data_IF_221883741470
#
_entry.id   IF_221883741470
#
_cell.length_a   1.000
_cell.length_b   1.000
_cell.length_c   1.000
_cell.angle_alpha   90.00
_cell.angle_beta   90.00
_cell.angle_gamma   90.00
#
_symmetry.space_group_name_H-M   'P 1'
#
loop_
_entity.id
_entity.type
_entity.pdbx_description
1 polymer ?
#
# COMPACT_ATOMS: atom_id res chain seq x y z
N UNK A 1 -14.63 8.25 13.84
CA UNK A 1 -13.89 9.32 13.20
C UNK A 1 -12.39 10.10 13.58
N UNK A 2 -12.30 11.43 14.58
CA UNK A 2 -11.81 11.85 14.93
C UNK A 2 -10.69 10.33 16.00
N UNK A 3 -11.04 9.25 16.05
CA UNK A 3 -10.67 8.41 17.29
C UNK A 3 -9.21 7.64 16.69
N UNK A 4 -9.79 6.90 15.38
CA UNK A 4 -8.32 6.74 14.83
C UNK A 4 -7.64 7.44 14.63
N UNK A 5 -7.31 8.82 14.27
CA UNK A 5 -6.75 9.73 14.04
C UNK A 5 -6.00 9.70 15.41
N UNK A 6 -6.61 9.89 16.44
CA UNK A 6 -6.25 9.78 17.72
C UNK A 6 -5.09 8.59 18.01
N UNK A 7 -5.71 7.73 17.95
CA UNK A 7 -5.23 6.44 18.29
C UNK A 7 -3.79 5.82 17.27
N UNK A 8 -4.06 6.43 16.21
CA UNK A 8 -2.32 6.22 15.05
C UNK A 8 -1.01 7.44 16.04
N UNK A 9 -2.20 8.78 15.70
CA UNK A 9 -1.34 9.52 16.48
C UNK A 9 0.13 8.86 17.88
N UNK A 10 -0.94 8.46 18.87
CA UNK A 10 -0.37 8.19 20.43
C UNK A 10 0.23 7.28 19.78
N UNK A 11 0.21 6.29 18.90
CA UNK A 11 0.57 4.86 18.50
C UNK A 11 2.40 5.14 18.37
N UNK A 12 2.09 6.31 17.13
CA UNK A 12 3.38 6.28 16.06
C UNK A 12 4.34 7.73 17.07
N UNK A 13 3.82 8.24 17.98
CA UNK A 13 4.28 8.54 18.59
C UNK A 13 5.14 8.52 19.75
N UNK A 14 5.28 7.02 20.35
CA UNK A 14 5.75 6.18 21.20
C UNK A 14 7.00 5.61 20.24
N UNK A 15 8.23 6.70 20.86
CA UNK A 15 10.02 6.56 20.76
C UNK A 15 10.38 5.21 21.34
N UNK A 16 10.37 4.07 20.24
CA UNK A 16 10.88 2.27 21.17
C UNK A 16 12.00 2.12 20.25
N UNK A 17 13.09 1.20 20.62
CA UNK A 17 13.47 0.22 19.72
C UNK A 17 12.62 -0.92 19.71
N UNK A 18 12.85 -1.71 18.30
CA UNK A 18 12.13 -3.19 18.19
C UNK A 18 12.30 -4.08 18.76
N UNK A 19 11.54 -5.03 19.33
CA UNK A 19 11.92 -6.46 20.06
C UNK A 19 11.85 -7.22 18.76
N UNK A 20 12.83 -8.28 18.85
CA UNK A 20 13.82 -9.18 17.76
C UNK A 20 12.41 -10.03 17.68
N UNK A 21 11.76 -10.30 16.87
CA UNK A 21 10.66 -11.60 16.53
C UNK A 21 10.93 -12.75 16.73
N UNK A 22 11.37 -13.11 17.95
CA UNK A 22 11.58 -14.53 18.15
C UNK A 22 10.89 -14.92 19.13
N UNK A 23 9.83 -14.60 19.41
CA UNK A 23 8.21 -15.25 20.09
C UNK A 23 6.81 -14.28 20.71
N UNK A 24 6.40 -15.13 19.65
CA UNK A 24 4.87 -14.94 20.03
C UNK A 24 4.29 -15.18 18.44
N UNK A 25 4.00 -16.33 18.01
CA UNK A 25 2.95 -17.12 17.07
C UNK A 25 2.30 -17.87 18.09
N UNK A 26 1.64 -17.67 19.03
CA UNK A 26 0.49 -18.92 19.62
C UNK A 26 -0.53 -18.06 19.47
N UNK A 27 -1.06 -18.83 18.39
CA UNK A 27 -2.78 -18.84 17.91
C UNK A 27 -2.88 -17.98 16.82
N UNK A 28 -3.18 -18.55 15.69
CA UNK A 28 -3.37 -17.12 14.91
C UNK A 28 -4.80 -16.95 14.89
N UNK A 29 -5.37 -15.74 14.68
CA UNK A 29 -6.65 -15.31 14.36
C UNK A 29 -6.82 -15.89 13.39
N UNK A 30 -7.76 -17.16 12.93
CA UNK A 30 -8.14 -17.03 11.99
C UNK A 30 -9.62 -16.17 10.96
N UNK A 31 -9.06 -15.79 10.09
CA UNK A 31 -9.66 -14.85 9.20
C UNK A 31 -10.55 -15.66 8.22
N UNK A 32 -11.21 -16.69 8.66
CA UNK A 32 -12.52 -17.45 7.64
C UNK A 32 -13.66 -16.58 6.80
N UNK A 33 -13.51 -16.95 5.71
CA UNK A 33 -14.43 -16.77 4.47
C UNK A 33 -14.64 -15.40 3.89
N UNK A 34 -13.75 -14.73 3.31
CA UNK A 34 -13.68 -13.98 2.21
C UNK A 34 -13.44 -14.56 0.90
N UNK A 35 -14.70 -14.73 0.41
CA UNK A 35 -14.43 -14.53 -1.46
C UNK A 35 -14.53 -13.63 -2.04
N UNK A 36 -13.30 -13.10 -2.98
CA UNK A 36 -12.93 -12.29 -3.70
C UNK A 36 -14.01 -12.38 -5.47
N UNK A 37 -13.89 -11.58 -5.85
CA UNK A 37 -14.88 -11.77 -7.04
C UNK A 37 -13.71 -11.61 -8.20
N UNK A 38 -14.03 -12.49 -9.03
CA UNK A 38 -13.00 -12.61 -9.96
C UNK A 38 -12.83 -11.62 -11.37
N UNK A 39 -12.19 -11.02 -11.80
CA UNK A 39 -12.12 -10.02 -12.74
C UNK A 39 -11.97 -8.57 -13.03
N UNK A 40 -10.91 -7.71 -12.38
CA UNK A 40 -10.58 -6.62 -12.99
C UNK A 40 -9.82 -6.29 -13.86
N UNK A 41 -9.92 -6.51 -15.00
CA UNK A 41 -9.39 -6.52 -16.81
C UNK A 41 -9.48 -4.69 -16.15
N UNK A 42 -8.42 -4.42 -16.05
CA UNK A 42 -7.39 -3.19 -16.31
C UNK A 42 -7.44 -2.53 -17.67
N UNK A 43 -8.34 -1.47 -17.86
CA UNK A 43 -7.91 -0.83 -19.09
C UNK A 43 -7.23 -0.34 -19.21
N UNK A 44 -6.17 -0.33 -20.09
CA UNK A 44 -4.83 -0.14 -20.44
C UNK A 44 -4.94 0.97 -21.32
N UNK A 45 -6.00 1.24 -21.63
CA UNK A 45 -5.91 2.58 -23.10
C UNK A 45 -5.70 3.32 -22.23
N UNK A 46 -6.06 3.95 -20.55
CA UNK A 46 -6.06 4.93 -19.85
C UNK A 46 -4.22 5.68 -19.46
N UNK A 47 -3.42 4.17 -20.28
CA UNK A 47 -1.99 5.09 -20.25
C UNK A 47 -1.75 5.59 -21.86
N UNK A 48 -2.62 6.11 -22.77
CA UNK A 48 -1.97 6.29 -24.34
C UNK A 48 -2.15 7.32 -24.35
N UNK A 49 -0.51 7.74 -23.71
CA UNK A 49 0.58 8.78 -24.20
C UNK A 49 0.69 8.85 -25.45
N UNK A 50 -0.28 8.92 -26.61
CA UNK A 50 -0.34 9.58 -27.93
C UNK A 50 1.21 8.46 -28.65
N UNK A 51 0.55 7.86 -29.39
CA UNK A 51 1.44 7.54 -31.14
C UNK A 51 2.05 8.45 -31.83
N UNK A 52 3.02 8.08 -31.44
CA UNK A 52 4.17 8.47 -32.83
C UNK A 52 5.57 7.29 -33.11
N UNK A 53 5.44 6.81 -34.12
CA UNK A 53 6.28 6.26 -34.64
C UNK A 53 7.66 6.76 -35.10
N UNK A 54 8.70 6.43 -34.16
CA UNK A 54 9.94 6.95 -34.58
C UNK A 54 10.95 6.67 -33.55
N UNK A 55 11.61 5.16 -33.69
CA UNK A 55 12.75 4.95 -32.53
C UNK A 55 13.28 5.79 -32.12
N UNK A 56 12.61 5.52 -30.29
CA UNK A 56 12.86 7.06 -29.19
C UNK A 56 14.52 6.92 -29.28
N UNK A 57 15.01 8.34 -29.23
CA UNK A 57 16.40 7.89 -28.32
C UNK A 57 16.51 8.22 -26.85
N UNK A 58 17.22 7.79 -26.22
CA UNK A 58 17.21 7.84 -24.66
C UNK A 58 17.61 8.95 -24.71
N UNK A 59 16.83 9.46 -23.09
CA UNK A 59 16.30 8.68 -21.55
C UNK A 59 14.70 9.39 -21.53
N UNK A 60 13.62 8.66 -21.58
CA UNK A 60 12.61 9.04 -21.31
C UNK A 60 12.07 8.70 -19.96
N UNK A 61 13.17 8.80 -19.01
CA UNK A 61 12.97 9.29 -17.50
C UNK A 61 14.04 9.58 -17.43
N UNK A 62 14.43 11.42 -17.83
CA UNK A 62 15.97 11.95 -17.69
C UNK A 62 15.60 12.97 -16.77
N UNK A 63 14.45 13.08 -15.59
CA UNK A 63 14.42 14.26 -14.67
C UNK A 63 13.62 13.69 -13.03
N UNK A 64 14.20 13.80 -12.24
CA UNK A 64 13.37 13.86 -11.02
C UNK A 64 11.72 14.77 -11.89
N UNK A 65 11.70 15.74 -12.28
CA UNK A 65 10.68 16.90 -12.86
C UNK A 65 9.40 15.90 -13.33
N UNK A 66 9.96 14.63 -14.35
CA UNK A 66 9.03 13.97 -15.24
C UNK A 66 8.36 13.19 -14.51
N UNK A 67 8.95 12.33 -13.27
CA UNK A 67 8.33 11.44 -12.38
C UNK A 67 7.37 12.28 -11.70
N UNK A 68 7.30 13.70 -11.27
CA UNK A 68 6.38 14.21 -10.84
C UNK A 68 5.20 15.13 -11.46
N UNK A 69 5.41 14.74 -12.86
CA UNK A 69 4.12 15.00 -13.79
C UNK A 69 3.19 13.43 -13.85
N UNK A 70 3.81 12.68 -13.52
CA UNK A 70 2.82 10.90 -13.49
C UNK A 70 2.35 11.48 -12.63
N UNK A 71 0.88 11.94 -12.24
CA UNK A 71 -0.09 12.11 -11.52
C UNK A 71 -0.74 10.64 -11.70
N UNK A 72 -1.24 9.66 -12.52
CA UNK A 72 -2.28 8.98 -12.64
C UNK A 72 -1.19 7.59 -11.68
N UNK A 73 -0.43 7.67 -12.56
CA UNK A 73 0.72 6.69 -11.98
C UNK A 73 1.36 6.76 -10.22
N UNK A 74 0.73 7.88 -9.52
CA UNK A 74 1.12 8.36 -8.35
C UNK A 74 -0.29 8.10 -7.79
N UNK A 75 -1.38 8.42 -8.19
CA UNK A 75 -2.48 7.58 -7.85
C UNK A 75 -2.42 6.00 -7.43
N UNK A 76 -2.25 5.35 -8.55
CA UNK A 76 -2.00 3.76 -9.05
C UNK A 76 -1.83 3.54 -7.78
N UNK A 77 0.09 3.90 -7.96
CA UNK A 77 1.12 3.25 -6.62
C UNK A 77 0.22 3.27 -5.44
N UNK A 78 -0.17 4.59 -5.22
CA UNK A 78 -1.16 4.61 -3.79
C UNK A 78 -2.11 3.74 -3.56
N UNK A 79 -2.96 3.04 -4.66
CA UNK A 79 -4.22 2.56 -4.43
C UNK A 79 -3.27 1.15 -4.56
N UNK A 80 -2.28 0.55 -4.91
CA UNK A 80 -1.45 -0.46 -5.01
C UNK A 80 -1.19 -0.97 -3.12
N UNK A 81 -0.98 0.25 -2.77
CA UNK A 81 -0.14 0.35 -1.19
C UNK A 81 -1.39 0.37 -0.63
N UNK A 82 -2.56 0.67 -0.98
CA UNK A 82 -3.88 0.40 0.34
C UNK A 82 -4.36 -0.83 -0.13
N UNK A 83 -4.34 -1.74 -1.22
CA UNK A 83 -4.90 -2.55 -1.05
C UNK A 83 -3.70 -4.20 -0.54
N UNK A 84 -2.47 -3.51 -1.20
CA UNK A 84 -1.23 -4.36 -0.58
C UNK A 84 -0.71 -3.84 0.04
N UNK A 85 -0.23 -3.54 1.08
CA UNK A 85 0.01 -3.51 2.50
C UNK A 85 1.41 -4.20 2.72
N UNK A 86 2.80 -3.85 2.25
CA UNK A 86 3.72 -4.85 1.81
C UNK A 86 3.96 -5.03 3.79
N UNK A 87 3.58 -3.96 4.92
CA UNK A 87 3.91 -4.50 5.97
C UNK A 87 2.31 -4.23 6.41
N UNK A 88 1.86 -5.46 6.92
CA UNK A 88 0.04 -5.29 7.10
C UNK A 88 -0.14 -5.11 8.47
N UNK A 89 1.42 -4.87 9.78
CA UNK A 89 1.05 -4.41 10.96
C UNK A 89 2.17 -3.94 11.79
N UNK A 90 2.16 -3.14 12.04
CA UNK A 90 3.02 -2.69 13.33
C UNK A 90 2.98 -2.61 14.75
N UNK A 91 3.87 -2.78 15.55
CA UNK A 91 3.42 -2.67 16.49
C UNK A 91 4.54 -2.18 17.60
N UNK A 92 4.07 -1.64 18.96
CA UNK A 92 4.71 -0.59 19.61
C UNK A 92 4.47 -0.94 21.52
N UNK A 93 5.71 -0.90 21.77
CA UNK A 93 5.27 -1.41 23.62
C UNK A 93 5.30 -0.04 24.02
N UNK A 94 4.04 -0.05 24.83
CA UNK A 94 3.50 0.96 25.51
C UNK A 94 4.93 1.51 26.64
N UNK A 95 5.44 2.23 26.96
CA UNK A 95 6.21 3.06 28.19
C UNK A 95 5.63 3.86 29.27
N UNK A 96 4.46 3.94 29.19
CA UNK A 96 4.15 4.78 30.17
C UNK A 96 2.70 4.58 29.67
N UNK A 97 1.82 4.02 30.96
CA UNK A 97 0.64 3.80 30.91
C UNK A 97 -0.45 4.74 30.53
N UNK A 98 -1.20 4.78 29.74
CA UNK A 98 -2.30 5.20 28.80
C UNK A 98 -3.48 4.73 28.29
N UNK A 99 -4.48 5.90 28.32
CA UNK A 99 -5.88 5.83 27.49
C UNK A 99 -6.04 6.17 26.55
N UNK A 100 -6.66 4.98 25.66
CA UNK A 100 -6.90 5.26 24.08
C UNK A 100 -8.64 4.68 23.98
N UNK A 101 -9.38 5.85 23.46
CA UNK A 101 -10.99 5.98 23.38
C UNK A 101 -11.24 4.92 24.99
N UNK A 102 -10.85 5.61 26.01
CA UNK A 102 -11.45 4.76 27.33
C UNK A 102 -10.91 3.68 27.62
N UNK A 103 -9.96 2.92 26.53
CA UNK A 103 -9.20 1.44 26.59
C UNK A 103 -7.75 2.18 27.75
N UNK A 104 -7.77 1.61 29.11
CA UNK A 104 -6.53 1.86 29.78
C UNK A 104 -5.48 0.17 28.96
N UNK A 105 -4.49 1.12 28.51
CA UNK A 105 -2.86 -0.17 28.26
C UNK A 105 -1.90 0.47 29.47
N UNK A 106 -1.77 -0.39 30.26
CA UNK A 106 -0.45 -0.48 31.66
C UNK A 106 0.70 -0.58 30.64
N UNK A 107 1.78 0.16 31.01
CA UNK A 107 3.32 0.00 30.45
C UNK A 107 3.45 -1.11 30.46
N UNK A 108 4.19 -1.88 29.28
CA UNK A 108 5.07 -2.94 29.02
C UNK A 108 4.01 -3.49 28.15
N UNK A 109 2.60 -3.27 27.47
CA UNK A 109 2.04 -3.68 26.78
C UNK A 109 2.52 -3.25 25.13
N UNK A 110 2.01 -4.80 24.67
CA UNK A 110 2.05 -4.53 23.20
C UNK A 110 1.53 -4.34 22.26
N UNK A 111 1.33 -2.96 21.57
CA UNK A 111 -0.03 -2.86 21.11
C UNK A 111 -0.03 -2.92 19.45
N UNK A 112 -0.53 -3.11 18.96
CA UNK A 112 -0.13 -3.16 17.38
C UNK A 112 -1.55 -2.54 16.65
N UNK A 113 -1.03 -2.33 15.43
CA UNK A 113 -1.75 -1.08 14.57
C UNK A 113 -2.25 -1.95 13.14
N UNK A 114 -2.84 -2.57 13.00
CA UNK A 114 -3.23 -3.49 11.73
C UNK A 114 -3.20 -2.57 10.64
N UNK A 115 -2.60 -2.18 9.34
CA UNK A 115 -2.63 -1.10 8.35
C UNK A 115 -3.37 -1.64 7.09
N UNK A 116 -3.84 -2.59 7.11
CA UNK A 116 -4.31 -3.50 6.14
C UNK A 116 -5.69 -3.38 6.74
N UNK A 117 -5.96 -3.72 8.16
CA UNK A 117 -7.52 -3.38 7.67
C UNK A 117 -7.45 -1.96 8.04
N UNK A 118 -7.48 -0.63 8.20
CA UNK A 118 -7.59 0.21 8.10
C UNK A 118 -7.69 1.01 6.77
N UNK A 119 -6.80 0.17 5.82
CA UNK A 119 -7.15 0.88 4.45
C UNK A 119 -8.09 -0.22 3.88
N UNK A 120 -8.77 -1.28 4.57
CA UNK A 120 -10.29 -2.04 4.52
C UNK A 120 -11.24 -1.91 4.68
N UNK A 121 -11.11 -0.50 5.84
CA UNK A 121 -11.96 -0.34 6.28
C UNK A 121 -13.61 0.47 5.39
N UNK A 122 -14.34 -0.23 5.66
CA UNK A 122 -15.50 0.44 4.82
C UNK A 122 -16.28 1.45 5.48
N UNK A 123 -16.40 2.23 6.09
CA UNK A 123 -16.19 2.98 6.95
C UNK A 123 -15.27 4.36 6.71
N UNK A 124 -14.12 4.29 6.06
CA UNK A 124 -13.22 5.66 5.42
C UNK A 124 -13.21 5.26 3.99
N UNK A 125 -13.52 3.75 3.62
CA UNK A 125 -13.03 3.63 1.80
C UNK A 125 -13.99 2.70 1.69
N UNK A 126 -15.11 3.40 1.14
CA UNK A 126 -15.91 2.74 0.48
C UNK A 126 -15.67 1.87 -0.81
N UNK A 127 -16.73 0.93 -0.84
CA UNK A 127 -16.26 -0.40 -1.74
C UNK A 127 -14.74 -0.64 -1.38
N UNK A 128 -14.10 -0.70 -0.01
CA UNK A 128 -12.99 -0.92 0.32
C UNK A 128 -12.15 -1.97 -0.85
N UNK A 129 -12.62 -3.39 -1.11
CA UNK A 129 -12.03 -4.21 -1.65
C UNK A 129 -11.93 -3.58 -3.20
N UNK A 130 -12.66 -2.73 -3.86
CA UNK A 130 -12.27 -2.37 -5.20
C UNK A 130 -11.06 -1.45 -5.30
N UNK A 131 -10.51 -1.87 -6.46
CA UNK A 131 -8.99 -1.15 -6.87
C UNK A 131 -9.42 0.45 -7.61
N UNK A 132 -9.28 1.27 -7.30
CA UNK A 132 -9.69 2.35 -7.82
C UNK A 132 -9.15 3.72 -7.30
N UNK A 133 -8.24 3.93 -8.23
CA UNK A 133 -6.41 5.27 -8.26
C UNK A 133 -6.94 6.37 -7.71
N UNK A 134 -8.79 6.88 -8.22
CA UNK A 134 -9.33 7.56 -8.69
C UNK A 134 -9.79 8.08 -7.24
N UNK A 135 -9.43 7.33 -6.33
CA UNK A 135 -9.78 8.00 -4.50
C UNK A 135 -8.48 8.83 -4.04
N UNK A 136 -7.30 8.91 -5.07
CA UNK A 136 -5.77 9.58 -4.53
C UNK A 136 -6.38 11.20 -5.18
N UNK A 137 -7.14 10.99 -5.84
CA UNK A 137 -7.52 12.52 -6.84
C UNK A 137 -7.14 13.96 -5.99
N UNK A 138 -6.33 14.57 -5.86
CA UNK A 138 -6.17 15.87 -5.12
C UNK A 138 -7.23 15.88 -4.04
N UNK A 139 -8.36 16.45 -4.65
CA UNK A 139 -9.38 17.10 -4.06
C UNK A 139 -10.28 16.06 -3.32
N UNK A 140 -10.32 14.80 -3.55
CA UNK A 140 -11.06 13.72 -2.63
C UNK A 140 -10.12 13.44 -1.42
N UNK A 141 -8.49 13.01 -1.74
CA UNK A 141 -7.51 13.01 -0.94
C UNK A 141 -7.54 13.86 0.26
N UNK A 142 -7.66 15.12 0.29
CA UNK A 142 -7.74 16.40 1.22
C UNK A 142 -7.98 16.37 2.38
N UNK A 143 -9.35 15.57 2.17
CA UNK A 143 -10.21 16.14 3.15
C UNK A 143 -10.48 14.85 3.73
N UNK A 144 -9.77 13.54 4.10
CA UNK A 144 -9.36 12.43 4.36
C UNK A 144 -8.57 12.31 5.54
N UNK A 145 -8.59 12.17 7.20
CA UNK A 145 -7.73 12.05 8.09
C UNK A 145 -6.28 11.67 7.95
N UNK A 146 -5.14 12.42 7.72
CA UNK A 146 -4.18 11.92 7.34
C UNK A 146 -3.31 10.63 8.17
N UNK A 147 -4.01 10.04 9.23
CA UNK A 147 -4.02 8.56 9.96
C UNK A 147 -4.60 7.25 9.07
N UNK A 148 -5.85 7.65 7.97
CA UNK A 148 -6.50 7.23 7.05
C UNK A 148 -5.91 6.11 6.34
N UNK A 149 -4.56 6.58 5.86
CA UNK A 149 -3.55 5.97 4.89
C UNK A 149 -2.20 6.10 5.17
N UNK A 150 -1.74 5.39 6.01
CA UNK A 150 -0.36 4.97 6.50
C UNK A 150 0.55 4.19 5.94
N UNK A 151 0.91 3.79 4.75
CA UNK A 151 1.48 2.61 4.17
C UNK A 151 2.98 2.43 4.16
N UNK A 152 3.60 3.97 4.53
CA UNK A 152 4.86 3.65 5.05
C UNK A 152 5.01 3.97 6.56
N UNK A 153 3.43 3.55 7.64
CA UNK A 153 3.96 4.27 8.83
C UNK A 153 3.40 5.58 9.06
N UNK A 154 3.95 6.26 9.83
CA UNK A 154 3.21 7.70 10.18
C UNK A 154 4.44 8.35 11.68
N UNK A 155 4.75 9.06 12.20
CA UNK A 155 5.67 9.70 13.23
C UNK A 155 6.57 9.57 12.64
N UNK A 156 8.00 9.67 14.00
CA UNK A 156 8.97 9.92 14.18
C UNK A 156 9.74 8.30 13.69
N UNK A 157 9.47 7.66 13.65
CA UNK A 157 9.73 5.75 12.85
C UNK A 157 8.47 5.37 11.81
N UNK A 158 8.20 6.29 11.38
CA UNK A 158 7.90 5.96 9.55
C UNK A 158 9.11 5.46 8.54
N UNK A 159 8.58 4.94 7.84
CA UNK A 159 9.75 4.37 6.67
C UNK A 159 10.54 6.00 6.35
N UNK A 160 11.84 5.67 6.62
CA UNK A 160 13.06 6.39 6.08
C UNK A 160 13.32 6.40 4.59
N UNK A 161 13.07 5.21 4.12
CA UNK A 161 12.90 4.61 2.45
C UNK A 161 11.59 5.51 1.56
N UNK A 162 10.34 5.95 2.16
CA UNK A 162 9.20 6.28 1.33
C UNK A 162 9.49 6.71 0.27
N UNK A 163 10.76 7.83 0.51
CA UNK A 163 10.55 8.83 -0.71
C UNK A 163 11.10 8.28 -2.36
N UNK A 164 12.48 7.32 -1.89
CA UNK A 164 12.77 6.66 -2.67
C UNK A 164 12.08 5.14 -3.20
N UNK A 165 11.42 4.52 -2.42
CA UNK A 165 10.53 3.80 -2.39
C UNK A 165 9.31 4.51 -3.83
N UNK A 166 8.62 5.08 -3.47
CA UNK A 166 7.77 5.69 -4.23
C UNK A 166 7.99 6.22 -5.98
N UNK A 167 9.77 6.85 -5.74
CA UNK A 167 10.07 7.14 -6.88
C UNK A 167 10.33 6.04 -8.17
N UNK A 168 11.50 4.66 -6.84
CA UNK A 168 11.74 3.64 -8.02
C UNK A 168 10.70 2.68 -8.56
N UNK A 169 9.40 2.51 -7.93
CA UNK A 169 8.24 1.81 -8.14
C UNK A 169 7.53 2.72 -9.40
N UNK A 170 7.84 4.02 -9.71
CA UNK A 170 7.08 5.24 -10.87
C UNK A 170 8.27 4.93 -11.70
N UNK A 171 9.33 4.71 -11.76
CA UNK A 171 10.48 4.89 -12.65
C UNK A 171 9.94 3.02 -12.83
N UNK A 172 10.46 2.24 -12.50
CA UNK A 172 10.04 0.77 -12.95
C UNK A 172 8.66 0.48 -13.30
N UNK A 173 7.69 1.36 -12.84
CA UNK A 173 6.29 0.97 -13.68
C UNK A 173 6.38 1.36 -15.14
N UNK A 174 6.59 2.80 -14.97
CA UNK A 174 6.78 3.35 -16.34
C UNK A 174 7.56 2.53 -17.33
N UNK A 175 8.88 2.23 -17.05
CA UNK A 175 9.31 1.42 -17.85
C UNK A 175 8.83 0.20 -18.34
N UNK A 176 8.66 -0.66 -17.69
CA UNK A 176 8.16 -2.11 -17.71
C UNK A 176 6.51 -1.88 -19.07
N UNK A 177 5.53 -0.89 -18.51
CA UNK A 177 4.90 -1.00 -19.15
C UNK A 177 4.49 0.21 -20.21
N UNK A 178 5.40 0.81 -20.64
CA UNK A 178 6.13 1.34 -21.82
C UNK A 178 6.55 0.30 -23.04
N UNK A 179 7.72 -0.51 -22.25
CA UNK A 179 7.68 -1.54 -23.07
C UNK A 179 6.88 -2.86 -23.47
N UNK A 180 6.32 -3.19 -22.54
CA UNK A 180 5.29 -4.50 -22.69
C UNK A 180 3.80 -4.52 -22.38
N UNK A 181 2.87 -5.26 -23.38
CA UNK A 181 1.86 -5.45 -22.79
C UNK A 181 1.98 -6.53 -21.53
N UNK A 182 1.19 -6.45 -20.69
CA UNK A 182 1.33 -7.36 -19.29
C UNK A 182 -0.15 -8.19 -19.10
N UNK A 183 0.01 -9.43 -19.52
CA UNK A 183 -1.38 -10.12 -19.34
C UNK A 183 -0.99 -10.88 -17.97
N UNK A 184 -1.83 -11.28 -16.67
CA UNK A 184 -1.86 -12.43 -16.28
C UNK A 184 -2.16 -13.50 -16.61
N UNK A 185 -1.63 -14.54 -15.98
CA UNK A 185 -1.97 -16.10 -16.22
C UNK A 185 -3.20 -16.81 -15.93
N UNK A 186 -4.26 -16.65 -16.68
CA UNK A 186 -5.38 -16.63 -16.47
C UNK A 186 -5.94 -18.27 -15.55
N UNK A 187 -4.65 -19.29 -15.72
CA UNK A 187 -4.70 -20.31 -14.73
C UNK A 187 -4.14 -20.44 -13.26
N UNK A 188 -3.75 -19.29 -13.61
CA UNK A 188 -2.90 -19.22 -12.09
C UNK A 188 -3.39 -18.01 -11.07
N UNK A 189 -3.96 -19.05 -10.13
CA UNK A 189 -5.01 -17.89 -8.87
C UNK A 189 -3.65 -17.03 -7.82
N UNK A 190 -3.93 -16.07 -8.28
CA UNK A 190 -3.02 -15.03 -6.94
C UNK A 190 -3.87 -15.07 -5.54
N UNK A 191 -2.80 -15.87 -4.45
CA UNK A 191 -3.63 -15.39 -3.33
C UNK A 191 -2.44 -14.91 -2.28
N UNK A 192 -3.02 -14.01 -1.32
CA UNK A 192 -2.20 -13.19 -0.26
C UNK A 192 -1.50 -14.34 1.03
N UNK A 193 -0.60 -13.99 1.33
CA UNK A 193 0.23 -14.93 1.89
C UNK A 193 0.86 -13.67 3.16
N UNK A 194 0.37 -13.62 4.37
CA UNK A 194 0.15 -12.73 5.26
C UNK A 194 1.40 -13.51 6.15
N UNK A 195 2.71 -12.88 6.11
CA UNK A 195 3.95 -13.40 7.14
C UNK A 195 4.55 -11.50 7.44
N UNK A 196 5.66 -11.09 7.67
CA UNK A 196 6.49 -10.12 8.12
C UNK A 196 6.21 -8.92 7.05
N UNK A 197 6.40 -9.47 5.88
CA UNK A 197 6.29 -8.96 4.36
C UNK A 197 4.94 -9.33 3.80
N UNK A 198 3.71 -8.99 3.27
CA UNK A 198 2.55 -9.39 2.44
C UNK A 198 3.19 -9.76 1.22
N UNK A 199 2.72 -11.05 0.58
CA UNK A 199 3.54 -11.75 -0.78
C UNK A 199 2.49 -12.54 -1.21
N UNK A 200 2.36 -13.10 -2.60
CA UNK A 200 1.35 -14.03 -3.32
C UNK A 200 2.25 -15.24 -2.84
N UNK A 201 1.37 -16.07 -2.20
CA UNK A 201 1.46 -17.42 -1.69
C UNK A 201 2.93 -18.43 -2.59
N UNK A 202 1.70 -18.15 -4.10
CA UNK A 202 2.55 -18.99 -5.17
C UNK A 202 3.30 -18.35 -6.42
N UNK A 203 3.46 -17.01 -5.99
CA UNK A 203 3.86 -15.64 -6.56
C UNK A 203 2.90 -15.28 -7.76
N UNK A 204 3.15 -14.77 -8.30
CA UNK A 204 2.54 -14.01 -9.69
C UNK A 204 2.84 -14.53 -10.83
N UNK A 205 1.77 -14.90 -11.52
CA UNK A 205 2.44 -15.42 -12.91
C UNK A 205 1.85 -14.65 -14.14
N UNK A 206 3.03 -13.98 -14.86
CA UNK A 206 2.73 -13.09 -16.19
C UNK A 206 3.17 -13.35 -17.30
N UNK A 207 2.52 -12.89 -18.35
CA UNK A 207 2.99 -12.61 -19.57
C UNK A 207 3.50 -11.38 -20.24
N UNK A 208 4.34 -11.46 -20.85
CA UNK A 208 5.14 -10.17 -21.47
C UNK A 208 5.09 -10.00 -22.83
N UNK A 209 4.19 -9.20 -23.24
CA UNK A 209 4.56 -9.25 -25.07
C UNK A 209 5.24 -7.46 -25.33
N UNK A 210 6.37 -7.34 -26.24
CA UNK A 210 6.75 -6.20 -26.35
C UNK A 210 5.91 -5.60 -27.32
N UNK A 211 5.91 -4.08 -27.05
CA UNK A 211 5.10 -3.24 -27.53
C UNK A 211 5.90 -2.91 -28.97
N UNK A 212 4.73 -2.88 -29.77
CA UNK A 212 5.50 -2.14 -31.81
C UNK A 212 5.69 -0.93 -31.56
#
# INVERSE_FOLDING_TARGET
>A
MKYLSMFVKEVLRCHSPVPTVSRMIKEPCVVEGVEFPEGSIFDLSMFDVHHNSHVWPEPWVSSFDDISKMKYLSMFVKEVLRCHSPVPTVSRMIKEPCVVEGVEFPEGSLFGLSMFDVHHNSHIWPEPWEFKPERFEEDKHHEMDPYSFVPFSAGPRNCIGQAFAQHEEKVLIARIVNRFEISLDPDHKVEHFMEVVMRAKNGIMVNFKERS
#
